data_IF_550556110355
#
_entry.id   IF_550556110355
#
_cell.length_a   1.000
_cell.length_b   1.000
_cell.length_c   1.000
_cell.angle_alpha   90.00
_cell.angle_beta   90.00
_cell.angle_gamma   90.00
#
_symmetry.space_group_name_H-M   'P 1'
#
loop_
_entity.id
_entity.type
_entity.pdbx_description
1 polymer ?
#
# COMPACT_ATOMS: atom_id res chain seq x y z
N UNK A 1 18.40 -9.15 10.91
CA UNK A 1 18.93 -8.41 10.16
C UNK A 1 18.70 -8.51 8.60
N UNK A 2 18.13 -7.34 8.36
CA UNK A 2 17.82 -6.87 7.27
C UNK A 2 18.82 -6.94 5.91
N UNK A 3 18.71 -7.37 5.04
CA UNK A 3 19.84 -7.12 3.83
C UNK A 3 20.77 -5.76 3.84
N UNK A 4 21.71 -5.82 3.62
CA UNK A 4 22.57 -4.52 3.26
C UNK A 4 21.70 -3.42 2.42
N UNK A 5 21.23 -2.56 2.30
CA UNK A 5 20.57 -1.12 1.79
C UNK A 5 19.91 -1.84 0.24
N UNK A 6 18.60 -1.52 0.29
CA UNK A 6 17.94 -0.85 -0.80
C UNK A 6 18.32 0.47 -1.04
N UNK A 7 19.41 0.54 -2.35
CA UNK A 7 19.96 1.77 -2.34
C UNK A 7 18.92 3.43 -2.79
N UNK A 8 18.03 3.31 -2.60
CA UNK A 8 16.86 4.17 -2.15
C UNK A 8 16.06 4.03 -1.11
N UNK A 9 15.46 4.57 -0.57
CA UNK A 9 14.57 4.93 0.44
C UNK A 9 13.51 4.62 -0.03
N UNK A 10 13.38 5.39 -0.93
CA UNK A 10 11.53 5.33 -1.80
C UNK A 10 11.28 3.70 -1.98
N UNK A 11 12.22 2.52 -1.93
CA UNK A 11 11.79 1.27 -2.26
C UNK A 11 11.56 1.07 -1.51
N UNK A 12 12.21 0.99 -0.21
CA UNK A 12 11.70 0.70 1.00
C UNK A 12 10.47 0.55 1.53
N UNK A 13 10.27 2.04 1.48
CA UNK A 13 9.05 2.87 2.09
C UNK A 13 7.75 2.04 1.04
N UNK A 14 8.16 2.27 -0.45
CA UNK A 14 6.78 1.40 -1.20
C UNK A 14 6.97 -0.09 -0.31
N UNK A 15 7.75 -0.76 -0.46
CA UNK A 15 7.51 -2.35 -0.07
C UNK A 15 7.34 -2.41 1.18
N UNK A 16 6.99 -1.28 2.34
CA UNK A 16 6.66 -1.39 3.29
C UNK A 16 5.04 -1.06 3.84
N UNK A 17 5.22 -0.34 2.74
CA UNK A 17 3.46 0.64 2.72
C UNK A 17 2.22 -1.02 1.77
N UNK A 18 3.13 -1.31 0.87
CA UNK A 18 2.59 -2.44 -0.17
C UNK A 18 2.07 -3.88 1.38
N UNK A 19 3.23 -3.81 2.18
CA UNK A 19 3.12 -5.00 3.45
C UNK A 19 2.03 -4.87 4.81
N UNK A 20 2.31 -3.57 4.34
CA UNK A 20 1.54 -3.26 5.52
C UNK A 20 -0.06 -2.68 5.15
N UNK A 21 -0.30 -1.89 4.30
CA UNK A 21 -1.62 -1.73 3.58
C UNK A 21 -2.60 -2.63 2.85
N UNK A 22 -1.67 -3.49 2.40
CA UNK A 22 -2.26 -4.97 1.62
C UNK A 22 -2.63 -3.65 -0.13
N UNK A 23 -1.43 -3.01 -0.36
CA UNK A 23 -1.92 -2.04 -1.55
C UNK A 23 -1.32 -2.92 -2.88
N UNK A 24 -2.36 -2.80 -3.37
CA UNK A 24 -1.55 -3.41 -5.28
C UNK A 24 -0.70 -1.93 -5.89
N UNK A 25 0.28 -2.58 -6.12
CA UNK A 25 1.17 -1.74 -6.69
C UNK A 25 1.28 -0.64 -7.61
N UNK A 26 -0.10 -0.88 -8.44
CA UNK A 26 -0.17 0.16 -9.10
C UNK A 26 -0.94 1.20 -8.39
N UNK A 27 -1.69 0.92 -7.16
CA UNK A 27 -2.17 1.80 -6.51
C UNK A 27 -1.36 2.82 -5.58
N UNK A 28 -0.17 1.97 -4.98
CA UNK A 28 0.79 2.54 -4.01
C UNK A 28 1.59 3.49 -5.19
N UNK A 29 1.83 3.00 -6.80
CA UNK A 29 2.55 3.95 -7.41
C UNK A 29 2.02 5.36 -7.69
N UNK A 30 0.42 5.17 -7.74
CA UNK A 30 -0.07 6.27 -7.60
C UNK A 30 -0.94 7.42 -6.49
N UNK A 31 -0.27 7.07 -5.06
CA UNK A 31 -0.65 7.88 -4.04
C UNK A 31 0.28 8.70 -4.54
N UNK A 32 -0.85 10.23 -4.02
CA UNK A 32 -0.39 11.53 -4.32
C UNK A 32 -0.59 12.22 -2.63
N UNK A 33 1.17 12.96 -2.42
CA UNK A 33 0.80 13.50 -1.29
C UNK A 33 -0.31 13.96 -0.33
N UNK A 34 -1.43 14.45 -1.19
CA UNK A 34 -2.61 14.90 -0.77
C UNK A 34 -3.74 14.12 -0.20
N UNK A 35 -3.62 13.05 -0.73
CA UNK A 35 -4.62 11.72 -0.13
C UNK A 35 -3.25 10.93 1.06
N UNK A 36 -2.85 11.88 1.25
CA UNK A 36 -2.40 11.25 3.11
C UNK A 36 -2.75 12.26 4.37
N UNK A 37 -3.41 11.55 5.08
CA UNK A 37 -4.16 12.45 6.05
C UNK A 37 -2.90 13.23 6.61
N UNK A 38 -3.05 14.32 7.57
CA UNK A 38 -2.08 14.98 7.86
C UNK A 38 -1.38 14.54 9.04
N UNK A 39 -1.75 13.43 9.53
CA UNK A 39 -0.91 12.76 10.70
C UNK A 39 -0.25 11.52 9.88
N UNK A 40 -0.15 11.76 9.09
CA UNK A 40 0.08 10.03 8.20
C UNK A 40 -0.46 8.98 7.88
N UNK A 41 -1.21 8.76 9.53
CA UNK A 41 -1.91 7.52 9.86
C UNK A 41 -2.78 6.99 8.86
N UNK A 42 -3.37 7.63 7.78
CA UNK A 42 -4.42 6.93 7.02
C UNK A 42 -3.98 7.87 5.61
N UNK A 43 -4.25 6.60 4.97
CA UNK A 43 -3.82 6.47 3.07
C UNK A 43 -5.39 6.50 2.65
N UNK A 44 -5.69 7.69 1.12
CA UNK A 44 -6.82 7.33 0.44
C UNK A 44 -6.43 6.96 -0.69
N UNK A 45 -6.87 5.77 -1.10
CA UNK A 45 -6.30 5.08 -2.39
C UNK A 45 -7.91 5.54 -3.17
N UNK A 46 -7.76 6.36 -4.63
CA UNK A 46 -8.85 6.88 -5.27
C UNK A 46 -8.58 6.71 -6.50
N UNK A 47 -6.84 6.36 -7.04
CA UNK A 47 -6.31 6.15 -8.20
C UNK A 47 -5.48 4.60 -8.65
N UNK A 48 -5.19 4.51 -9.81
CA UNK A 48 -4.11 3.37 -10.04
C UNK A 48 -2.97 4.07 -10.94
N UNK A 49 -2.30 3.72 -10.55
CA UNK A 49 -0.68 3.84 -12.54
C UNK A 49 -0.40 2.22 -12.91
N UNK A 50 -0.28 2.16 -14.14
CA UNK A 50 -0.15 1.35 -15.23
C UNK A 50 1.01 1.66 -16.42
N UNK A 51 2.16 0.81 -16.57
CA UNK A 51 2.63 1.34 -17.31
C UNK A 51 3.32 2.83 -17.65
N UNK A 52 3.37 3.59 -15.88
CA UNK A 52 4.13 4.92 -15.67
C UNK A 52 2.65 5.90 -16.67
N UNK A 53 1.77 5.13 -16.66
CA UNK A 53 0.60 6.22 -17.15
C UNK A 53 -0.30 6.23 -15.93
N UNK A 54 -1.22 7.42 -15.53
CA UNK A 54 -2.29 7.76 -14.88
C UNK A 54 -3.23 6.92 -15.22
N UNK A 55 -4.09 6.30 -14.93
CA UNK A 55 -5.53 5.48 -14.57
C UNK A 55 -6.39 6.43 -13.39
N UNK A 56 -7.43 7.46 -13.74
CA UNK A 56 -8.35 8.20 -12.87
C UNK A 56 -9.28 7.62 -12.39
N UNK A 57 -8.95 6.12 -12.72
CA UNK A 57 -10.12 5.09 -12.47
C UNK A 57 -9.54 3.99 -11.88
N UNK A 58 -10.37 3.27 -10.61
CA UNK A 58 -10.09 2.06 -10.00
C UNK A 58 -10.67 0.85 -10.76
N UNK A 59 -9.79 -0.44 -10.50
CA UNK A 59 -10.90 -1.34 -11.45
C UNK A 59 -12.23 -1.79 -10.98
N UNK A 60 -12.65 -1.16 -9.87
CA UNK A 60 -14.40 -1.41 -9.36
C UNK A 60 -14.46 -0.22 -8.21
N UNK A 61 -15.50 0.21 -7.75
CA UNK A 61 -15.21 1.33 -6.82
C UNK A 61 -15.35 0.91 -5.87
N UNK A 62 -15.63 -0.57 -5.23
CA UNK A 62 -14.12 -0.93 -4.28
C UNK A 62 -13.15 -0.68 -3.93
N UNK A 63 -12.80 -0.83 -4.97
CA UNK A 63 -10.96 0.23 -4.44
C UNK A 63 -10.81 1.23 -4.27
N UNK A 64 -11.68 1.98 -4.27
CA UNK A 64 -11.94 3.59 -3.29
C UNK A 64 -12.10 3.43 -1.72
N UNK A 65 -11.00 3.60 -1.21
CA UNK A 65 -10.62 3.42 0.39
C UNK A 65 -9.60 3.90 1.14
N UNK A 66 -9.61 3.97 2.40
CA UNK A 66 -9.07 5.13 3.30
C UNK A 66 -8.70 3.59 4.05
N UNK A 67 -7.09 3.23 4.47
CA UNK A 67 -6.47 2.74 5.05
C UNK A 67 -5.58 3.25 6.19
N UNK A 68 -5.83 2.86 7.15
CA UNK A 68 -5.26 3.27 8.31
C UNK A 68 -4.04 2.64 8.58
N UNK A 69 -2.65 3.64 9.01
CA UNK A 69 -1.36 2.77 8.63
C UNK A 69 -0.99 2.85 10.81
N UNK A 70 -0.31 1.49 10.86
CA UNK A 70 0.20 1.86 12.28
C UNK A 70 1.40 2.98 12.41
N UNK A 71 1.29 3.59 13.55
CA UNK A 71 1.96 4.60 14.08
C UNK A 71 3.47 4.37 13.08
N UNK A 72 4.23 3.14 13.75
CA UNK A 72 5.63 2.86 12.99
C UNK A 72 5.73 3.09 11.71
N UNK A 73 5.01 2.63 11.25
CA UNK A 73 4.44 2.83 9.22
C UNK A 73 4.15 4.06 8.89
N UNK A 74 3.64 4.90 9.88
CA UNK A 74 2.64 6.32 9.37
C UNK A 74 4.31 7.61 9.46
N UNK A 75 4.96 6.86 10.37
CA UNK A 75 6.44 8.02 10.83
C UNK A 75 7.32 7.71 9.07
N UNK A 76 7.30 6.64 8.97
CA UNK A 76 8.12 6.26 7.37
C UNK A 76 7.96 7.22 5.94
N UNK A 77 6.45 7.24 5.84
CA UNK A 77 5.80 8.46 4.69
C UNK A 77 6.12 10.11 5.24
N UNK A 78 6.20 9.95 6.33
CA UNK A 78 6.04 11.50 7.21
C UNK A 78 7.94 11.60 7.33
N UNK A 79 8.60 10.74 7.49
CA UNK A 79 9.81 11.25 7.47
C UNK A 79 10.26 11.35 5.98
N UNK A 80 9.81 10.44 4.80
CA UNK A 80 10.31 11.05 3.40
C UNK A 80 9.66 12.01 2.77
N UNK A 81 8.62 12.07 2.90
CA UNK A 81 7.89 13.36 2.21
C UNK A 81 8.59 14.65 2.79
N UNK A 82 8.79 14.99 4.20
CA UNK A 82 9.63 16.33 4.51
C UNK A 82 8.55 17.49 4.39
N UNK A 83 9.06 18.67 3.42
CA UNK A 83 8.59 19.40 3.42
C UNK A 83 7.31 19.44 2.34
N UNK A 84 7.86 18.59 1.57
CA UNK A 84 7.02 18.29 0.27
C UNK A 84 5.41 18.51 0.88
N UNK A 85 4.39 19.17 -0.18
CA UNK A 85 2.62 19.22 -0.19
C UNK A 85 1.97 18.59 -1.11
N UNK A 86 2.77 18.38 -2.25
CA UNK A 86 1.66 17.84 -3.22
C UNK A 86 2.93 16.76 -4.07
N UNK A 87 2.22 16.35 -5.36
CA UNK A 87 2.71 15.18 -6.59
C UNK A 87 2.91 14.29 -5.39
N UNK A 88 3.48 13.11 -6.81
CA UNK A 88 3.48 11.46 -6.77
C UNK A 88 4.08 11.44 -5.34
N UNK A 89 3.88 10.53 -3.97
CA UNK A 89 4.73 9.71 -3.63
C UNK A 89 5.88 8.84 -3.53
N UNK A 90 6.05 8.12 -4.46
CA UNK A 90 7.00 7.59 -5.74
C UNK A 90 7.17 7.73 -7.08
N UNK A 91 8.18 8.63 -7.67
CA UNK A 91 8.30 9.46 -8.53
C UNK A 91 9.41 9.05 -9.01
N UNK A 92 9.98 8.84 -10.41
CA UNK A 92 11.39 8.91 -11.41
C UNK A 92 11.66 9.94 -10.80
N UNK A 93 13.25 10.71 -11.46
CA UNK A 93 13.73 11.84 -11.63
C UNK A 93 13.02 12.62 -12.69
N UNK A 94 12.28 12.09 -13.54
CA UNK A 94 11.35 13.21 -13.99
C UNK A 94 9.39 13.49 -13.55
N UNK A 95 9.37 13.20 -12.27
CA UNK A 95 8.05 13.64 -11.77
C UNK A 95 6.92 12.28 -11.76
N UNK A 96 7.39 11.07 -13.13
CA UNK A 96 6.79 9.99 -13.41
C UNK A 96 6.24 8.97 -12.33
N UNK A 97 5.54 8.03 -12.12
CA UNK A 97 5.11 6.83 -11.73
C UNK A 97 6.45 5.85 -11.73
N UNK A 98 6.67 5.43 -10.91
CA UNK A 98 7.73 4.85 -11.43
C UNK A 98 7.47 2.92 -12.21
N UNK A 99 8.32 2.86 -13.05
CA UNK A 99 7.96 1.37 -13.48
C UNK A 99 7.90 0.41 -12.83
N UNK A 100 6.89 -0.71 -13.01
CA UNK A 100 6.70 -1.58 -11.78
C UNK A 100 7.83 -2.72 -12.05
N UNK A 101 8.16 -3.37 -14.20
CA UNK A 101 9.71 -4.12 -13.94
C UNK A 101 10.48 -3.16 -13.89
N UNK A 102 11.17 -2.10 -13.50
CA UNK A 102 11.67 -1.53 -13.09
C UNK A 102 11.83 -1.86 -11.39
N UNK A 103 11.24 -2.14 -10.31
CA UNK A 103 10.80 -2.34 -9.04
C UNK A 103 11.58 -3.31 -9.13
N UNK A 104 10.46 -4.30 -9.60
CA UNK A 104 10.71 -6.39 -9.54
C UNK A 104 12.01 -6.05 -10.02
N UNK A 105 12.37 -6.07 -11.25
CA UNK A 105 13.91 -6.63 -12.00
C UNK A 105 14.89 -5.92 -11.52
N UNK A 106 15.24 -4.58 -10.39
CA UNK A 106 15.86 -3.79 -10.39
C UNK A 106 16.16 -4.03 -9.06
N UNK A 107 15.28 -4.38 -7.97
CA UNK A 107 15.07 -4.05 -6.55
C UNK A 107 14.72 -5.27 -5.62
N UNK A 108 13.54 -5.82 -6.79
CA UNK A 108 13.12 -6.79 -5.10
C UNK A 108 13.63 -8.09 -6.07
N UNK A 109 13.50 -8.73 -6.92
CA UNK A 109 14.60 -10.04 -7.47
C UNK A 109 15.84 -9.84 -6.83
N UNK A 110 16.50 -8.58 -7.05
CA UNK A 110 17.61 -9.21 -6.30
C UNK A 110 17.61 -9.29 -4.79
N UNK A 111 16.73 -8.45 -3.83
CA UNK A 111 16.95 -9.05 -2.68
C UNK A 111 16.15 -10.50 -2.85
N UNK A 112 15.19 -11.15 -3.11
CA UNK A 112 14.64 -12.34 -3.06
C UNK A 112 16.15 -13.45 -3.41
N UNK A 113 17.17 -12.83 -4.21
CA UNK A 113 18.22 -13.62 -4.33
C UNK A 113 19.02 -14.12 -3.58
N UNK A 114 19.46 -12.37 -2.90
CA UNK A 114 20.45 -12.61 -1.49
C UNK A 114 19.85 -13.49 0.06
N UNK A 115 18.21 -13.48 -0.15
CA UNK A 115 17.53 -14.41 0.63
C UNK A 115 17.25 -15.59 0.86
N UNK A 116 17.64 -16.26 -0.56
CA UNK A 116 17.85 -17.13 -1.43
C UNK A 116 16.33 -17.88 -1.39
N UNK A 117 15.11 -16.59 -1.80
CA UNK A 117 13.76 -17.03 -2.15
C UNK A 117 13.93 -16.96 -3.59
N UNK A 118 12.76 -17.50 -4.18
CA UNK A 118 11.91 -17.69 -5.45
C UNK A 118 11.84 -16.28 -5.57
N UNK A 119 11.80 -16.32 -7.12
CA UNK A 119 11.44 -15.05 -7.71
C UNK A 119 10.00 -14.54 -7.47
N UNK A 120 9.38 -13.71 -6.89
CA UNK A 120 8.08 -13.20 -7.05
C UNK A 120 7.57 -12.04 -7.60
N UNK A 121 6.57 -12.08 -7.71
CA UNK A 121 5.74 -10.35 -8.21
C UNK A 121 5.30 -9.76 -6.94
N UNK A 122 4.88 -8.05 -6.74
CA UNK A 122 4.79 -7.61 -5.65
C UNK A 122 3.61 -7.56 -5.22
N UNK A 123 2.85 -8.94 -5.72
CA UNK A 123 1.40 -9.34 -5.03
C UNK A 123 1.55 -10.18 -3.93
N UNK A 124 3.09 -10.23 -3.76
CA UNK A 124 3.41 -11.39 -2.69
C UNK A 124 3.31 -10.56 -1.08
N UNK A 125 3.16 -8.81 -1.33
CA UNK A 125 3.26 -8.30 -0.02
C UNK A 125 1.66 -7.82 0.38
N UNK A 126 0.42 -8.41 -0.53
CA UNK A 126 -0.38 -8.33 -0.77
C UNK A 126 -0.78 -9.33 -0.56
N UNK A 127 -0.52 -10.53 -0.55
CA UNK A 127 -0.73 -11.97 -0.04
C UNK A 127 -0.28 -12.17 1.66
N UNK A 128 0.80 -11.71 1.70
CA UNK A 128 1.01 -11.55 3.13
C UNK A 128 0.69 -10.70 4.04
N UNK A 129 -0.14 -9.41 3.31
CA UNK A 129 -1.00 -8.40 4.40
C UNK A 129 -2.36 -9.31 4.67
N UNK A 130 -2.98 -10.25 3.77
CA UNK A 130 -4.20 -10.44 3.34
C UNK A 130 -3.98 -12.21 4.85
N UNK A 131 -2.86 -12.90 4.31
CA UNK A 131 -2.74 -13.75 5.81
C UNK A 131 -2.75 -13.53 6.83
N UNK A 132 -2.18 -12.43 7.20
CA UNK A 132 -1.52 -11.85 8.70
C UNK A 132 -3.05 -11.02 9.02
N UNK A 133 -3.94 -10.81 8.50
CA UNK A 133 -5.04 -10.47 8.87
C UNK A 133 -6.09 -11.50 9.13
N UNK A 134 -6.02 -12.78 8.89
CA UNK A 134 -6.82 -13.86 9.11
C UNK A 134 -5.90 -14.24 10.34
N UNK A 135 -4.60 -14.73 10.11
CA UNK A 135 -4.12 -14.88 11.06
C UNK A 135 -4.29 -14.48 12.66
N UNK A 136 -4.82 -12.95 12.20
CA UNK A 136 -5.28 -12.17 13.93
C UNK A 136 -6.29 -12.38 13.93
N UNK A 137 -7.75 -13.10 13.24
CA UNK A 137 -8.94 -12.95 13.13
C UNK A 137 -9.86 -11.45 13.08
N UNK A 138 -9.17 -10.69 12.09
CA UNK A 138 -9.75 -9.58 11.69
C UNK A 138 -11.18 -9.78 10.74
N UNK A 139 -12.09 -8.73 11.52
CA UNK A 139 -13.82 -9.43 11.08
C UNK A 139 -13.46 -9.55 9.56
N UNK A 140 -14.39 -10.07 8.30
CA UNK A 140 -14.45 -10.12 7.19
C UNK A 140 -14.45 -9.61 6.62
N UNK A 141 -15.69 -8.54 7.00
CA UNK A 141 -16.00 -7.32 6.36
C UNK A 141 -14.96 -5.93 6.48
N UNK A 142 -13.85 -6.03 7.47
CA UNK A 142 -12.84 -5.13 7.60
C UNK A 142 -12.07 -5.43 6.75
N UNK A 143 -11.86 -7.06 6.62
CA UNK A 143 -10.31 -7.79 5.76
C UNK A 143 -10.87 -7.19 4.54
N UNK A 144 -12.16 -7.32 3.94
CA UNK A 144 -12.53 -6.52 2.09
C UNK A 144 -12.92 -5.32 1.98
N UNK A 145 -12.56 -4.50 2.79
CA UNK A 145 -12.66 -3.23 3.26
C UNK A 145 -11.49 -2.55 2.91
N UNK A 146 -10.75 -3.45 3.34
CA UNK A 146 -8.53 -3.08 3.53
C UNK A 146 -8.04 -3.57 2.88
N UNK A 147 -8.86 -4.96 1.89
CA UNK A 147 -8.03 -5.34 0.43
C UNK A 147 -9.16 -4.84 -0.49
N UNK A 148 -9.79 -4.05 -0.51
CA UNK A 148 -10.56 -3.57 -1.56
C UNK A 148 -11.46 -4.80 -2.56
N UNK A 149 -12.18 -5.18 -1.86
CA UNK A 149 -12.91 -6.82 -2.29
C UNK A 149 -14.30 -5.92 -2.42
N UNK A 150 -14.91 -6.91 -3.39
CA UNK A 150 -16.48 -6.56 -3.97
C UNK A 150 -17.01 -7.28 -3.56
N UNK A 151 -16.47 -9.15 -3.60
CA UNK A 151 -17.29 -9.81 -2.81
C UNK A 151 -17.53 -9.76 -1.57
N UNK A 152 -19.11 -9.05 -1.34
CA UNK A 152 -19.36 -8.89 0.69
C UNK A 152 -20.22 -9.79 0.44
N UNK A 153 -20.20 -10.01 1.93
CA UNK A 153 -21.55 -10.70 2.14
C UNK A 153 -23.01 -9.69 2.46
N UNK A 154 -23.81 -10.58 2.97
CA UNK A 154 -24.90 -9.42 3.47
C UNK A 154 -25.00 -8.85 4.75
N UNK A 155 -24.14 -9.41 5.68
CA UNK A 155 -23.68 -8.94 6.95
C UNK A 155 -22.61 -7.85 6.88
N UNK A 156 -21.25 -7.67 5.74
CA UNK A 156 -20.77 -6.95 5.43
C UNK A 156 -21.31 -5.72 5.44
N UNK A 157 -22.52 -5.67 4.55
CA UNK A 157 -23.28 -4.32 4.25
C UNK A 157 -24.06 -3.53 5.43
N UNK A 158 -24.71 -4.55 6.33
CA UNK A 158 -24.67 -3.97 7.74
C UNK A 158 -23.66 -3.44 8.98
N UNK A 159 -22.70 -4.46 8.54
CA UNK A 159 -21.48 -4.17 9.43
C UNK A 159 -21.42 -2.61 9.36
N UNK A 160 -20.74 -1.47 10.00
CA UNK A 160 -20.61 -0.06 10.04
C UNK A 160 -19.44 -0.33 10.82
N UNK A 161 -18.40 -1.39 10.60
CA UNK A 161 -17.15 -1.54 10.97
C UNK A 161 -16.07 -1.02 10.07
N UNK A 162 -15.97 -0.55 9.19
CA UNK A 162 -15.05 0.62 7.89
C UNK A 162 -15.27 1.75 8.30
N UNK A 163 -16.86 1.81 8.74
CA UNK A 163 -16.63 3.79 9.40
C UNK A 163 -16.86 3.73 10.84
N UNK A 164 -16.09 2.96 11.54
CA UNK A 164 -16.07 2.98 13.05
C UNK A 164 -14.12 3.42 13.15
N UNK A 165 -13.94 4.51 13.15
CA UNK A 165 -12.48 4.55 12.77
C UNK A 165 -11.85 4.62 14.24
N UNK A 166 -12.44 4.75 15.40
CA UNK A 166 -11.79 4.33 16.59
C UNK A 166 -11.52 2.81 16.73
N UNK A 167 -12.20 2.04 16.54
CA UNK A 167 -11.98 0.74 16.42
C UNK A 167 -10.91 0.40 15.50
N UNK A 168 -10.73 1.28 14.28
CA UNK A 168 -10.06 0.37 13.37
C UNK A 168 -8.54 0.95 13.78
N UNK A 169 -8.22 2.22 14.05
CA UNK A 169 -7.46 2.59 14.85
C UNK A 169 -6.81 2.58 16.46
N UNK A 170 -7.20 1.58 16.81
CA UNK A 170 -7.31 0.79 18.07
C UNK A 170 -6.28 -0.18 17.50
N UNK A 171 -5.07 -0.18 18.50
CA UNK A 171 -3.79 -0.94 18.37
C UNK A 171 -3.17 -0.87 19.98
#
# INVERSE_FOLDING_TARGET
MWPKRTKKPQYRLLKVLCASAGLRLGEALRIDIRNMSPDFATVKITQKAWKSQVHDFLKTDSGRREIDLHSSVAAMPKEYIGERKSGLLFCSKTGKPLQQSNILRRTLHPILAELNQPKCGAHAFRRFRLTWLRENAVPKDLEHFCMGHADQEIGDIYSQLENNIKFRKEK
#
